data_IF_248374652671
#
_entry.id   IF_248374652671
#
_cell.length_a   1.000
_cell.length_b   1.000
_cell.length_c   1.000
_cell.angle_alpha   90.00
_cell.angle_beta   90.00
_cell.angle_gamma   90.00
#
_symmetry.space_group_name_H-M   'P 1'
#
loop_
_entity.id
_entity.type
_entity.pdbx_description
1 polymer ?
#
# COMPACT_ATOMS: atom_id res chain seq x y z
N UNK A 1 -0.87 6.50 -42.01
CA UNK A 1 -0.57 6.63 -40.61
C UNK A 1 -2.09 6.29 -39.95
N UNK A 2 -2.13 4.73 -39.66
CA UNK A 2 -3.50 4.12 -39.31
C UNK A 2 -3.84 4.27 -37.97
N UNK A 3 -5.36 4.50 -37.88
CA UNK A 3 -6.12 4.63 -36.79
C UNK A 3 -6.41 3.39 -35.93
N UNK A 4 -5.22 2.85 -35.25
CA UNK A 4 -5.33 1.80 -34.39
C UNK A 4 -5.75 1.74 -33.04
N UNK A 5 -5.85 3.16 -32.65
CA UNK A 5 -6.10 3.57 -31.62
C UNK A 5 -7.96 3.46 -31.38
N UNK A 6 -8.49 2.76 -31.98
CA UNK A 6 -9.99 3.02 -32.14
C UNK A 6 -10.97 1.97 -32.26
N UNK A 7 -10.13 0.92 -31.92
CA UNK A 7 -11.34 -0.47 -31.97
C UNK A 7 -11.93 -0.71 -30.61
N UNK A 8 -13.00 -0.82 -30.48
CA UNK A 8 -13.23 -1.65 -29.75
C UNK A 8 -12.58 -2.65 -28.28
N UNK A 9 -12.26 -3.24 -29.46
CA UNK A 9 -11.37 -4.29 -29.21
C UNK A 9 -10.01 -4.38 -29.06
N UNK A 10 -9.39 -2.94 -29.19
CA UNK A 10 -8.03 -3.28 -29.01
C UNK A 10 -7.87 -3.47 -27.59
N UNK A 11 -6.54 -3.83 -27.13
CA UNK A 11 -5.78 -3.61 -25.99
C UNK A 11 -5.29 -2.78 -25.29
N UNK A 12 -5.68 -1.86 -24.24
CA UNK A 12 -5.35 -0.49 -23.63
C UNK A 12 -3.99 -0.71 -23.70
N UNK A 13 -3.57 -1.85 -23.17
CA UNK A 13 -2.05 -2.22 -22.40
C UNK A 13 -1.29 -2.98 -23.54
N UNK A 14 -1.38 -2.69 -24.89
CA UNK A 14 -0.83 -3.87 -26.05
C UNK A 14 0.80 -3.65 -26.27
N UNK A 15 1.76 -4.95 -26.22
CA UNK A 15 3.04 -4.64 -26.50
C UNK A 15 3.31 -4.41 -27.78
N UNK A 16 4.48 -4.13 -27.81
CA UNK A 16 5.22 -3.15 -29.03
C UNK A 16 4.18 -3.66 -30.54
N UNK A 17 4.02 -5.07 -30.50
CA UNK A 17 3.22 -6.17 -31.10
C UNK A 17 1.90 -5.73 -32.03
N UNK A 18 1.36 -5.18 -30.81
CA UNK A 18 -0.25 -5.26 -30.61
C UNK A 18 -1.09 -5.83 -29.92
N UNK A 19 -0.28 -7.19 -29.32
CA UNK A 19 -0.33 -8.03 -28.22
C UNK A 19 -0.75 -7.95 -27.09
N UNK A 20 -1.45 -8.54 -26.45
CA UNK A 20 -2.17 -8.22 -24.83
C UNK A 20 -0.51 -8.13 -24.26
N UNK A 21 -0.53 -7.54 -23.13
CA UNK A 21 0.88 -7.62 -22.55
C UNK A 21 0.85 -8.57 -21.35
N UNK A 22 1.59 -9.21 -21.35
CA UNK A 22 1.21 -10.48 -20.04
C UNK A 22 2.21 -9.80 -18.70
N UNK A 23 1.67 -10.84 -17.87
CA UNK A 23 2.01 -10.74 -16.01
C UNK A 23 3.74 -10.22 -16.16
N UNK A 24 4.62 -11.04 -17.21
CA UNK A 24 5.99 -11.15 -16.77
C UNK A 24 5.91 -9.61 -17.39
N UNK A 25 5.85 -9.30 -18.41
CA UNK A 25 5.95 -8.53 -18.92
C UNK A 25 5.64 -6.51 -18.36
N UNK A 26 4.93 -6.91 -17.32
CA UNK A 26 4.23 -5.90 -16.19
C UNK A 26 5.31 -5.98 -15.33
N UNK A 27 5.68 -7.11 -14.63
CA UNK A 27 6.50 -7.25 -13.82
C UNK A 27 8.20 -6.78 -13.77
N UNK A 28 8.65 -7.11 -15.79
CA UNK A 28 9.85 -6.42 -16.13
C UNK A 28 9.66 -4.92 -16.05
N UNK A 29 8.86 -4.19 -16.21
CA UNK A 29 8.46 -2.84 -16.58
C UNK A 29 8.50 -2.25 -15.05
N UNK A 30 7.83 -2.85 -14.16
CA UNK A 30 7.75 -2.37 -12.60
C UNK A 30 9.59 -2.47 -12.09
N UNK A 31 10.29 -3.54 -12.96
CA UNK A 31 11.98 -3.56 -12.69
C UNK A 31 12.32 -2.33 -12.70
N UNK A 32 12.41 -2.32 -14.12
CA UNK A 32 13.16 -0.96 -14.59
C UNK A 32 12.72 0.28 -13.96
N UNK A 33 11.48 0.46 -13.59
CA UNK A 33 10.80 1.52 -13.14
C UNK A 33 11.34 1.64 -11.88
N UNK A 34 11.64 0.81 -11.08
CA UNK A 34 11.89 0.77 -9.71
C UNK A 34 13.57 1.22 -9.67
N UNK A 35 13.91 0.33 -10.30
CA UNK A 35 15.76 0.40 -10.74
C UNK A 35 16.08 1.86 -10.67
N UNK A 36 15.01 2.78 -11.60
CA UNK A 36 15.06 4.20 -11.98
C UNK A 36 14.80 4.93 -10.76
N UNK A 37 13.74 5.05 -10.00
CA UNK A 37 13.43 5.35 -9.46
C UNK A 37 14.10 5.80 -7.78
N UNK A 38 14.82 4.68 -7.70
CA UNK A 38 15.99 4.93 -6.89
C UNK A 38 16.98 5.69 -6.86
N UNK A 39 17.04 6.36 -7.97
CA UNK A 39 18.01 7.88 -7.82
C UNK A 39 17.73 8.64 -7.00
N UNK A 40 16.05 8.79 -7.32
CA UNK A 40 15.83 9.59 -6.31
C UNK A 40 15.39 9.28 -5.11
N UNK A 41 15.09 7.98 -5.10
CA UNK A 41 14.58 7.33 -3.42
C UNK A 41 15.07 6.02 -3.35
N UNK A 42 16.19 6.59 -2.99
CA UNK A 42 17.46 5.74 -2.28
C UNK A 42 16.89 4.42 -1.38
N UNK A 43 16.04 4.84 -0.39
CA UNK A 43 15.16 3.66 0.63
C UNK A 43 14.54 2.70 -0.61
N UNK A 44 14.84 2.60 -2.14
CA UNK A 44 14.06 1.49 -2.72
C UNK A 44 14.85 0.36 -2.91
N UNK A 45 16.36 1.16 -2.79
CA UNK A 45 17.15 -0.24 -2.93
C UNK A 45 16.89 -1.47 -2.47
N UNK A 46 16.95 -2.28 -3.24
CA UNK A 46 16.83 -4.04 -2.64
C UNK A 46 15.29 -4.22 -2.31
N UNK A 47 14.49 -3.52 -2.84
CA UNK A 47 13.00 -3.55 -2.40
C UNK A 47 12.08 -4.08 -3.50
N UNK A 48 11.91 -5.78 -3.38
CA UNK A 48 10.85 -6.01 -4.15
C UNK A 48 9.62 -5.08 -4.57
N UNK A 49 9.30 -4.81 -5.33
CA UNK A 49 8.35 -4.12 -5.95
C UNK A 49 7.36 -4.86 -6.88
N UNK A 50 6.05 -5.09 -6.43
CA UNK A 50 5.35 -6.10 -7.38
C UNK A 50 3.83 -4.98 -7.80
N UNK A 51 2.98 -5.52 -8.97
CA UNK A 51 1.71 -4.40 -8.92
C UNK A 51 0.96 -5.26 -7.94
N UNK A 52 1.29 -6.23 -7.12
CA UNK A 52 0.01 -6.39 -5.52
C UNK A 52 0.92 -5.06 -4.80
N UNK A 53 1.83 -5.05 -4.10
CA UNK A 53 2.91 -3.81 -3.38
C UNK A 53 2.01 -2.58 -3.70
N UNK A 54 2.14 -2.43 -4.75
CA UNK A 54 1.74 -0.89 -5.77
C UNK A 54 0.14 -1.08 -5.11
N UNK A 55 -0.96 -1.92 -5.72
CA UNK A 55 -2.39 -1.79 -4.90
C UNK A 55 -2.36 -1.62 -3.92
N UNK A 56 -1.33 -2.65 -2.87
CA UNK A 56 -1.61 -2.33 -1.32
C UNK A 56 -1.22 -0.76 -0.59
N UNK A 57 0.05 -0.29 -1.78
CA UNK A 57 0.39 1.12 -1.19
C UNK A 57 -0.89 2.27 -1.67
N UNK A 58 -1.36 1.68 -2.95
CA UNK A 58 -2.96 3.06 -3.30
C UNK A 58 -3.95 2.30 -1.94
N UNK A 59 -4.62 1.52 -1.41
CA UNK A 59 -5.22 1.16 -0.36
C UNK A 59 -4.94 1.77 0.62
N UNK A 60 -3.51 1.68 0.97
CA UNK A 60 -3.18 2.36 2.34
C UNK A 60 -3.15 3.93 2.71
N UNK A 61 -2.93 4.64 1.09
CA UNK A 61 -3.22 5.74 0.94
C UNK A 61 -4.64 6.15 1.01
N UNK A 62 -5.44 5.83 0.48
CA UNK A 62 -6.88 5.34 0.53
C UNK A 62 -7.44 6.06 2.02
N UNK A 63 -7.00 5.03 2.86
CA UNK A 63 -7.03 5.13 4.19
C UNK A 63 -6.46 5.67 4.84
N UNK A 64 -5.23 6.07 4.93
CA UNK A 64 -4.64 7.36 5.97
C UNK A 64 -5.34 8.61 5.49
N UNK A 65 -5.37 9.22 4.12
CA UNK A 65 -6.66 9.72 3.54
C UNK A 65 -7.98 10.29 3.95
N UNK A 66 -8.12 8.67 5.46
CA UNK A 66 -9.86 9.07 5.74
C UNK A 66 -10.85 8.05 5.10
N UNK A 67 -10.73 7.77 3.72
CA UNK A 67 -11.74 6.69 3.40
C UNK A 67 -11.86 5.45 3.91
N UNK A 68 -13.13 5.50 4.11
CA UNK A 68 -13.68 4.08 4.39
C UNK A 68 -13.53 2.91 4.06
N UNK A 69 -13.15 1.82 4.81
CA UNK A 69 -12.77 0.53 4.27
C UNK A 69 -13.13 -0.43 3.43
N UNK A 70 -14.48 -0.18 3.69
CA UNK A 70 -15.54 -0.26 2.85
C UNK A 70 -15.72 0.18 1.55
N UNK A 71 -15.63 0.94 1.54
CA UNK A 71 -15.42 1.71 0.13
C UNK A 71 -14.39 1.66 -0.55
N UNK A 72 -12.89 1.83 0.02
CA UNK A 72 -11.82 1.35 -0.66
C UNK A 72 -12.01 -0.61 -1.05
N UNK A 73 -12.64 -1.22 -0.32
CA UNK A 73 -12.67 -2.57 -0.71
C UNK A 73 -13.66 -3.03 -1.80
N UNK A 74 -14.62 -2.03 -1.97
CA UNK A 74 -15.29 -2.08 -3.21
C UNK A 74 -14.71 -1.54 -4.67
N UNK A 75 -13.88 -0.25 -4.57
CA UNK A 75 -12.82 0.45 -5.36
C UNK A 75 -12.09 -0.44 -5.93
N UNK A 76 -11.72 -1.62 -5.06
CA UNK A 76 -10.24 -2.61 -5.12
C UNK A 76 -11.04 -3.43 -5.83
N UNK A 77 -12.62 -4.15 -5.72
CA UNK A 77 -13.18 -4.98 -6.45
C UNK A 77 -13.02 -6.03 -5.13
N UNK A 78 -12.98 -6.35 -4.14
CA UNK A 78 -12.17 -7.34 -3.15
C UNK A 78 -13.97 -7.67 -2.54
N UNK A 79 -14.35 -9.45 -3.08
CA UNK A 79 -15.07 -9.78 -2.96
C UNK A 79 -15.28 -10.14 -0.91
N UNK A 80 -14.03 -10.67 -0.53
CA UNK A 80 -14.58 -10.11 0.89
C UNK A 80 -13.56 -9.29 1.58
N UNK A 81 -14.15 -8.78 2.67
CA UNK A 81 -13.65 -7.50 3.42
C UNK A 81 -12.56 -7.96 4.33
N UNK A 82 -12.26 -9.20 4.81
CA UNK A 82 -11.02 -9.72 5.28
C UNK A 82 -9.86 -9.61 4.65
N UNK A 83 -9.73 -9.23 3.15
CA UNK A 83 -8.36 -8.73 2.57
C UNK A 83 -8.55 -6.81 3.11
N UNK A 84 -9.21 -6.53 3.31
CA UNK A 84 -9.25 -4.97 3.31
C UNK A 84 -9.07 -4.66 5.10
N UNK A 85 -9.21 -6.17 6.03
CA UNK A 85 -9.31 -6.08 7.24
C UNK A 85 -7.93 -5.80 7.59
N UNK A 86 -6.48 -6.46 6.56
CA UNK A 86 -5.09 -6.24 6.68
C UNK A 86 -4.70 -4.46 6.69
N UNK A 87 -5.96 -3.74 6.07
CA UNK A 87 -5.31 -2.36 6.06
C UNK A 87 -5.66 -1.73 7.57
N UNK A 88 -6.40 -2.17 7.93
CA UNK A 88 -7.40 -1.47 9.18
C UNK A 88 -5.67 -1.73 10.36
N UNK A 89 -5.31 -3.43 10.32
CA UNK A 89 -4.51 -3.45 11.13
C UNK A 89 -3.05 -2.87 11.25
N UNK A 90 -2.87 -2.54 9.98
CA UNK A 90 -1.48 -1.71 9.30
C UNK A 90 -1.63 -0.22 9.52
N UNK A 91 -2.61 0.03 9.57
CA UNK A 91 -2.76 1.61 10.34
C UNK A 91 -2.19 1.92 11.57
N UNK A 92 -1.21 2.01 12.24
CA UNK A 92 -1.17 2.28 13.81
C UNK A 92 -1.86 3.66 14.31
N UNK A 93 -1.81 4.55 13.04
CA UNK A 93 -2.66 5.64 13.94
C UNK A 93 -4.01 5.96 14.16
N UNK A 94 -4.62 5.14 13.15
CA UNK A 94 -6.09 5.00 13.09
C UNK A 94 -6.80 3.87 14.72
N UNK A 95 -5.49 3.09 15.19
CA UNK A 95 -5.27 2.25 16.49
C UNK A 95 -5.25 3.72 17.61
N UNK A 96 -4.07 4.64 17.63
CA UNK A 96 -3.91 5.06 18.25
C UNK A 96 -5.07 6.30 18.82
N UNK A 97 -5.61 6.71 17.58
CA UNK A 97 -6.86 7.68 17.56
C UNK A 97 -8.12 6.90 18.37
N UNK A 98 -7.98 5.69 18.13
CA UNK A 98 -9.36 5.29 18.77
C UNK A 98 -8.79 4.84 20.23
N UNK A 99 -7.82 4.49 20.57
CA UNK A 99 -7.54 4.31 21.82
C UNK A 99 -7.77 5.71 22.90
N UNK A 100 -7.16 6.80 22.13
CA UNK A 100 -7.39 8.41 22.36
C UNK A 100 -8.91 8.62 22.90
N UNK A 101 -10.21 8.08 21.89
CA UNK A 101 -11.13 8.62 22.31
C UNK A 101 -11.69 8.04 23.45
N UNK A 102 -11.31 6.52 23.46
CA UNK A 102 -11.44 5.62 24.99
C UNK A 102 -11.24 5.80 26.15
N UNK A 103 -10.26 6.93 26.26
CA UNK A 103 -9.43 7.26 27.49
C UNK A 103 -10.06 7.69 28.91
N UNK A 104 -9.85 6.72 29.83
CA UNK A 104 -10.88 7.36 31.26
C UNK A 104 -10.30 8.42 31.59
N UNK A 105 -11.60 9.28 32.52
CA UNK A 105 -11.51 10.77 33.12
C UNK A 105 -10.42 10.61 33.87
N UNK A 106 -9.54 10.66 34.04
CA UNK A 106 -8.40 10.54 34.84
C UNK A 106 -7.13 10.23 34.83
N UNK A 107 -6.65 9.69 33.32
CA UNK A 107 -5.42 9.62 32.75
C UNK A 107 -4.89 11.05 32.37
N UNK A 108 -3.61 10.81 32.74
CA UNK A 108 -2.36 11.97 32.22
C UNK A 108 -2.23 12.19 30.27
N UNK A 109 -2.42 12.68 29.94
CA UNK A 109 -2.32 12.89 28.49
C UNK A 109 -0.61 12.96 28.33
N UNK A 110 -0.34 11.61 26.98
CA UNK A 110 0.86 11.56 26.47
C UNK A 110 0.83 10.40 25.52
N UNK A 111 2.14 10.49 24.98
CA UNK A 111 2.66 9.30 23.91
C UNK A 111 3.57 8.64 25.42
N UNK A 112 3.39 6.82 25.37
CA UNK A 112 4.76 6.47 26.65
C UNK A 112 5.90 6.40 25.84
N UNK A 113 6.68 7.08 26.14
CA UNK A 113 8.05 7.66 26.13
C UNK A 113 8.90 6.54 26.72
N UNK A 114 9.58 5.62 26.48
CA UNK A 114 10.67 4.70 26.61
C UNK A 114 11.59 4.91 27.34
N UNK A 115 11.58 5.03 28.72
CA UNK A 115 12.71 5.51 29.20
C UNK A 115 13.65 4.33 30.43
N UNK A 116 13.21 2.86 29.72
CA UNK A 116 14.13 1.58 30.38
C UNK A 116 14.35 1.13 29.21
N UNK A 117 15.92 1.11 28.86
CA UNK A 117 16.71 0.40 27.77
C UNK A 117 16.30 -0.90 28.01
N UNK A 118 16.34 -1.77 29.51
CA UNK A 118 15.83 -2.80 29.18
C UNK A 118 14.63 -4.03 28.67
N UNK A 119 13.34 -2.78 28.62
CA UNK A 119 12.11 -2.78 27.88
C UNK A 119 12.44 -2.82 26.80
N UNK A 120 13.34 -1.60 26.27
CA UNK A 120 13.33 -1.84 24.63
C UNK A 120 14.15 -3.27 24.05
N UNK A 121 15.23 -3.51 24.89
CA UNK A 121 15.99 -4.76 24.72
C UNK A 121 14.75 -6.16 24.20
N UNK A 122 14.20 -5.97 25.19
CA UNK A 122 13.11 -7.33 25.24
C UNK A 122 12.33 -7.75 24.55
N UNK A 123 11.57 -6.36 23.70
CA UNK A 123 10.99 -5.98 22.96
C UNK A 123 11.33 -5.65 21.63
N UNK A 124 12.38 -5.94 20.94
CA UNK A 124 14.02 -5.88 19.83
C UNK A 124 14.11 -7.49 20.25
N UNK A 125 14.09 -7.94 21.18
CA UNK A 125 14.13 -9.38 20.86
C UNK A 125 13.05 -10.76 20.20
N UNK A 126 11.59 -10.07 20.33
CA UNK A 126 10.43 -10.69 20.05
C UNK A 126 10.37 -11.52 18.29
#
# INVERSE_FOLDING_TARGET
MSSAWRSPDAFVFPTRDGTRMSHDAVTARLALHTAAATAACPTLTGKTVTAHVLRHTAAMRLLTAGIDSTVIALWLGHESIETTQVYLHANIKTKEDALARTRPTGASPGRYTVTDDTLLAFLDGL
#
